data_IF_395817635195
#
_entry.id   IF_395817635195
#
_cell.length_a   1.000
_cell.length_b   1.000
_cell.length_c   1.000
_cell.angle_alpha   90.00
_cell.angle_beta   90.00
_cell.angle_gamma   90.00
#
_symmetry.space_group_name_H-M   'P 1'
#
loop_
_entity.id
_entity.type
_entity.pdbx_description
1 polymer ?
#
# COMPACT_ATOMS: atom_id res chain seq x y z
N UNK A 1 -76.47 75.68 -2.60
CA UNK A 1 -76.84 74.24 -2.91
C UNK A 1 -75.58 73.56 -2.41
N UNK A 2 -75.44 72.16 -1.87
CA UNK A 2 -75.39 71.61 -0.91
C UNK A 2 -74.37 70.78 -0.94
N UNK A 3 -73.41 70.30 0.06
CA UNK A 3 -72.24 69.98 0.56
C UNK A 3 -72.39 68.31 0.28
N UNK A 4 -71.05 67.97 0.33
CA UNK A 4 -70.70 66.74 1.04
C UNK A 4 -69.62 65.45 0.24
N UNK A 5 -68.88 66.00 0.91
CA UNK A 5 -67.99 65.21 1.54
C UNK A 5 -67.19 64.15 1.48
N UNK A 6 -65.72 64.05 0.67
CA UNK A 6 -65.34 62.62 0.88
C UNK A 6 -64.37 62.22 2.31
N UNK A 7 -64.77 60.85 1.87
CA UNK A 7 -64.33 60.32 2.93
C UNK A 7 -62.73 59.72 2.77
N UNK A 8 -61.95 60.66 3.31
CA UNK A 8 -60.44 60.10 3.47
C UNK A 8 -60.29 59.07 4.67
N UNK A 9 -60.04 58.11 4.34
CA UNK A 9 -59.54 56.80 4.96
C UNK A 9 -58.13 56.62 5.10
N UNK A 10 -57.25 56.38 6.20
CA UNK A 10 -55.87 56.72 6.99
C UNK A 10 -55.02 56.11 6.65
N UNK A 11 -53.53 56.97 6.36
CA UNK A 11 -52.02 56.22 6.20
C UNK A 11 -51.90 55.01 7.69
N UNK A 12 -51.80 54.08 7.15
CA UNK A 12 -51.29 53.24 8.46
C UNK A 12 -49.54 52.74 7.98
N UNK A 13 -49.02 53.47 8.44
CA UNK A 13 -47.69 53.16 8.49
C UNK A 13 -47.39 51.99 8.97
N UNK A 14 -46.53 51.23 8.06
CA UNK A 14 -45.96 49.89 8.89
C UNK A 14 -44.50 50.43 9.12
N UNK A 15 -43.81 50.24 10.60
CA UNK A 15 -42.82 50.63 10.39
C UNK A 15 -42.18 49.02 10.19
N UNK A 16 -41.34 49.26 9.32
CA UNK A 16 -40.12 47.84 8.51
C UNK A 16 -39.31 48.26 9.52
N UNK A 17 -39.09 47.08 10.84
CA UNK A 17 -37.83 46.98 11.74
C UNK A 17 -37.09 45.85 11.27
N UNK A 18 -35.94 46.19 10.79
CA UNK A 18 -35.22 44.39 10.06
C UNK A 18 -33.67 44.93 9.69
N UNK A 19 -32.88 44.60 10.46
CA UNK A 19 -31.52 44.69 10.85
C UNK A 19 -30.82 43.09 11.08
N UNK A 20 -32.06 42.46 12.25
CA UNK A 20 -31.68 41.08 12.49
C UNK A 20 -31.14 39.90 11.70
N UNK A 21 -31.70 39.80 10.47
CA UNK A 21 -31.98 38.80 9.72
C UNK A 21 -30.36 38.43 8.90
N UNK A 22 -29.98 40.05 8.44
CA UNK A 22 -28.57 39.63 7.60
C UNK A 22 -27.89 39.17 8.02
N UNK A 23 -27.21 39.84 9.84
CA UNK A 23 -26.28 39.12 10.50
C UNK A 23 -26.07 37.38 10.85
N UNK A 24 -27.42 37.02 10.91
CA UNK A 24 -27.61 35.58 11.39
C UNK A 24 -27.01 34.63 10.16
N UNK A 25 -27.48 35.37 8.49
CA UNK A 25 -27.13 34.69 7.31
C UNK A 25 -25.52 34.87 7.29
N UNK A 26 -24.75 36.14 7.47
CA UNK A 26 -23.25 36.39 7.65
C UNK A 26 -22.76 35.53 8.21
N UNK A 27 -23.11 35.27 9.48
CA UNK A 27 -22.62 34.14 10.62
C UNK A 27 -22.48 32.60 10.28
N UNK A 28 -23.28 32.04 9.60
CA UNK A 28 -23.85 31.07 8.77
C UNK A 28 -22.96 30.47 8.04
N UNK A 29 -22.63 31.83 7.00
CA UNK A 29 -21.66 31.68 5.85
C UNK A 29 -20.31 31.88 6.75
N UNK A 30 -20.00 32.43 7.76
CA UNK A 30 -18.50 32.37 7.78
C UNK A 30 -18.37 31.17 8.86
N UNK A 31 -19.19 30.49 9.75
CA UNK A 31 -19.00 29.19 10.17
C UNK A 31 -19.27 27.81 9.47
N UNK A 32 -19.70 28.06 8.49
CA UNK A 32 -19.31 26.63 7.01
C UNK A 32 -18.00 26.92 6.40
N UNK A 33 -17.69 28.08 6.18
CA UNK A 33 -16.22 28.49 5.51
C UNK A 33 -14.70 28.58 6.78
N UNK A 34 -15.23 28.45 8.14
CA UNK A 34 -14.14 28.04 9.12
C UNK A 34 -14.44 26.29 9.14
N UNK A 35 -15.41 25.79 8.78
CA UNK A 35 -15.35 24.18 8.81
C UNK A 35 -14.53 23.33 8.17
N UNK A 36 -14.22 24.26 6.53
CA UNK A 36 -13.55 23.23 5.38
C UNK A 36 -12.52 23.27 6.13
N UNK A 37 -11.10 23.78 6.76
CA UNK A 37 -10.10 23.76 7.37
C UNK A 37 -9.65 22.90 8.22
N UNK A 38 -10.48 21.93 8.11
CA UNK A 38 -10.10 20.49 9.13
C UNK A 38 -10.12 19.26 8.40
N UNK A 39 -10.34 19.19 6.58
CA UNK A 39 -10.00 18.25 5.98
C UNK A 39 -9.02 18.63 5.42
N UNK A 40 -8.20 19.42 5.43
CA UNK A 40 -7.05 19.66 4.94
C UNK A 40 -5.67 19.76 5.92
N UNK A 41 -5.83 19.31 7.22
CA UNK A 41 -4.70 18.68 8.10
C UNK A 41 -4.59 17.46 8.39
N UNK A 42 -5.00 17.02 7.49
CA UNK A 42 -4.66 15.29 7.65
C UNK A 42 -3.24 15.09 7.47
N UNK A 43 -2.79 14.10 8.28
CA UNK A 43 -1.20 13.99 8.05
C UNK A 43 -1.48 13.48 6.55
N UNK A 44 -0.48 13.76 5.56
CA UNK A 44 -0.26 14.08 4.27
C UNK A 44 0.43 12.23 3.76
N UNK A 45 -0.20 10.81 4.77
CA UNK A 45 0.20 9.73 4.35
C UNK A 45 -0.45 8.97 3.08
N UNK A 46 0.29 9.00 2.32
CA UNK A 46 -0.18 8.48 0.90
C UNK A 46 0.44 6.91 1.33
N UNK A 47 -0.61 6.24 2.01
CA UNK A 47 -0.88 4.48 2.39
C UNK A 47 -1.16 4.11 1.20
N UNK A 48 -0.66 3.68 -0.28
CA UNK A 48 -0.85 3.43 -1.41
C UNK A 48 -0.47 1.63 -0.83
N UNK A 49 -0.05 1.74 -0.32
CA UNK A 49 0.71 0.36 0.42
C UNK A 49 0.51 0.14 1.95
N UNK A 50 -0.16 -0.55 2.85
CA UNK A 50 -0.41 -1.13 4.08
C UNK A 50 0.25 -2.44 4.62
N UNK A 51 0.92 -2.58 5.38
CA UNK A 51 1.21 -4.15 6.54
C UNK A 51 0.25 -5.04 6.42
N UNK A 52 -1.23 -4.44 5.94
CA UNK A 52 -2.25 -5.60 6.03
C UNK A 52 -2.12 -6.08 4.35
N UNK A 53 -1.94 -5.84 3.83
CA UNK A 53 -2.10 -6.04 2.26
C UNK A 53 -1.30 -7.79 2.32
N UNK A 54 -2.37 -8.55 1.72
CA UNK A 54 -2.43 -9.42 1.36
C UNK A 54 -0.54 -10.25 0.85
N UNK A 55 -0.05 -10.95 0.69
CA UNK A 55 1.64 -11.19 0.02
C UNK A 55 1.14 -11.30 -1.37
N UNK A 56 1.88 -10.88 -2.34
CA UNK A 56 1.74 -10.68 -3.71
C UNK A 56 0.77 -9.27 -4.40
N UNK A 57 0.09 -8.40 -3.76
CA UNK A 57 -0.80 -7.51 -4.07
C UNK A 57 0.30 -6.83 -4.39
N UNK A 58 1.50 -6.53 -3.96
CA UNK A 58 2.44 -5.21 -4.51
C UNK A 58 2.27 -5.69 -6.13
N UNK A 59 3.21 -6.53 -5.60
CA UNK A 59 3.30 -7.30 -7.47
C UNK A 59 2.32 -7.13 -8.52
N UNK A 60 0.52 -8.13 -7.90
CA UNK A 60 -0.15 -8.20 -8.45
C UNK A 60 -0.21 -6.38 -9.33
N UNK A 61 -0.41 -5.56 -8.55
CA UNK A 61 -0.70 -3.87 -9.03
C UNK A 61 0.70 -3.82 -9.83
N UNK A 62 1.79 -3.74 -9.78
CA UNK A 62 2.57 -3.24 -10.18
C UNK A 62 2.79 -4.32 -11.84
N UNK A 63 2.14 -5.37 -12.12
CA UNK A 63 1.74 -6.09 -13.32
C UNK A 63 0.86 -5.43 -14.34
N UNK A 64 -0.24 -4.32 -13.30
CA UNK A 64 -1.42 -3.84 -13.84
C UNK A 64 -0.79 -2.55 -14.42
N UNK A 65 0.13 -1.94 -13.95
CA UNK A 65 0.94 -0.52 -14.97
C UNK A 65 0.91 -1.33 -16.22
N UNK A 66 1.55 -2.55 -16.30
CA UNK A 66 2.01 -2.79 -17.39
C UNK A 66 3.67 -2.39 -17.92
N UNK A 67 4.50 -2.48 -19.06
CA UNK A 67 5.68 -2.59 -19.21
C UNK A 67 6.33 -4.04 -19.66
N UNK A 68 7.50 -3.64 -19.61
CA UNK A 68 8.58 -5.37 -20.06
C UNK A 68 8.38 -6.27 -18.66
N UNK A 69 7.05 -6.23 -17.55
CA UNK A 69 7.79 -7.03 -16.54
C UNK A 69 6.50 -8.79 -16.82
N UNK A 70 5.55 -8.65 -17.65
CA UNK A 70 4.98 -10.07 -17.83
C UNK A 70 5.73 -10.84 -18.56
N UNK A 71 5.72 -12.26 -17.90
CA UNK A 71 6.59 -13.37 -18.30
C UNK A 71 7.96 -13.14 -18.58
N UNK A 72 8.49 -12.71 -16.97
CA UNK A 72 9.71 -12.30 -17.28
C UNK A 72 10.39 -12.99 -15.82
N UNK A 73 11.24 -13.86 -16.05
CA UNK A 73 11.92 -14.40 -14.68
C UNK A 73 13.06 -13.78 -14.79
N UNK A 74 13.23 -13.15 -13.39
CA UNK A 74 14.40 -12.56 -12.34
C UNK A 74 15.15 -13.10 -12.33
N UNK A 75 16.59 -13.62 -12.64
CA UNK A 75 17.33 -14.16 -12.09
C UNK A 75 17.70 -14.32 -11.06
N UNK A 76 17.40 -14.71 -9.75
CA UNK A 76 17.99 -14.55 -7.98
C UNK A 76 18.83 -15.60 -7.63
N UNK A 77 19.67 -15.40 -6.72
CA UNK A 77 20.76 -15.89 -5.80
C UNK A 77 20.35 -15.86 -3.85
N UNK A 78 19.62 -16.47 -3.82
CA UNK A 78 19.02 -16.85 -2.30
C UNK A 78 20.59 -17.26 -1.46
N UNK A 79 20.96 -16.93 -0.23
CA UNK A 79 22.12 -16.97 0.37
C UNK A 79 21.36 -17.32 2.04
N UNK A 80 21.56 -18.34 2.64
CA UNK A 80 21.04 -18.19 3.89
C UNK A 80 23.00 -18.30 4.65
N UNK A 81 22.27 -18.37 6.29
CA UNK A 81 23.60 -18.26 7.15
C UNK A 81 24.21 -19.67 6.66
N UNK A 82 25.32 -20.01 7.81
CA UNK A 82 26.51 -20.92 7.31
C UNK A 82 25.81 -22.31 7.87
N UNK A 83 25.82 -23.31 7.17
CA UNK A 83 24.99 -24.38 7.54
C UNK A 83 23.63 -24.58 6.92
N UNK A 84 22.97 -23.73 6.84
CA UNK A 84 20.90 -23.69 6.27
C UNK A 84 21.18 -24.12 5.28
N UNK A 85 19.77 -24.90 5.22
CA UNK A 85 19.58 -25.75 4.12
C UNK A 85 18.42 -25.07 3.49
N UNK A 86 18.17 -25.19 1.66
CA UNK A 86 16.92 -24.50 1.14
C UNK A 86 16.56 -25.67 0.35
N UNK A 87 15.01 -25.34 0.27
CA UNK A 87 14.50 -26.06 -0.47
C UNK A 87 12.83 -25.23 -1.22
N UNK A 88 13.01 -24.96 -2.66
CA UNK A 88 12.11 -24.24 -3.17
C UNK A 88 11.07 -24.91 -3.34
N UNK A 89 9.94 -24.08 -3.92
CA UNK A 89 8.69 -24.53 -4.26
C UNK A 89 8.79 -24.99 -5.56
N UNK A 90 8.11 -26.68 -5.81
CA UNK A 90 7.89 -26.96 -7.34
C UNK A 90 7.02 -28.20 -7.28
N UNK A 91 6.09 -27.72 -8.31
CA UNK A 91 4.74 -28.61 -8.61
C UNK A 91 4.18 -28.79 -7.38
N UNK A 92 3.68 -28.04 -6.62
CA UNK A 92 3.05 -27.97 -5.20
C UNK A 92 3.74 -28.81 -3.89
N UNK A 93 4.59 -28.88 -3.92
CA UNK A 93 5.23 -29.30 -2.69
C UNK A 93 6.71 -28.42 -2.77
N UNK A 94 7.81 -28.95 -2.74
CA UNK A 94 9.11 -28.46 -1.92
C UNK A 94 10.51 -29.64 -2.50
N UNK A 95 11.22 -29.32 -3.15
CA UNK A 95 12.47 -29.94 -3.62
C UNK A 95 13.32 -30.73 -2.60
N UNK A 96 14.57 -31.27 -2.80
CA UNK A 96 15.02 -31.77 -2.07
C UNK A 96 15.70 -30.79 -1.51
N UNK A 97 15.84 -30.49 -0.22
CA UNK A 97 17.14 -29.43 0.52
C UNK A 97 18.39 -29.58 0.06
N UNK A 98 18.95 -28.56 -0.04
CA UNK A 98 20.28 -28.04 -0.61
C UNK A 98 20.66 -27.23 -0.08
N UNK A 99 22.21 -26.87 0.11
CA UNK A 99 23.00 -26.17 0.76
C UNK A 99 22.78 -24.59 -0.32
N UNK A 100 23.25 -23.44 0.71
CA UNK A 100 23.26 -22.37 0.45
C UNK A 100 24.79 -21.62 -0.42
N UNK A 101 24.69 -20.94 -1.38
CA UNK A 101 23.44 -20.21 -2.44
C UNK A 101 22.94 -21.05 -3.10
N UNK A 102 21.78 -20.65 -3.35
CA UNK A 102 20.43 -21.48 -4.26
C UNK A 102 20.45 -20.12 -5.26
N UNK A 103 20.07 -20.61 -6.90
CA UNK A 103 19.87 -19.93 -8.09
C UNK A 103 18.34 -20.79 -8.07
N UNK A 104 17.78 -19.70 -8.87
CA UNK A 104 16.16 -19.67 -9.79
C UNK A 104 16.04 -18.44 -10.05
N UNK A 105 15.08 -18.54 -11.29
CA UNK A 105 14.66 -17.82 -12.14
C UNK A 105 13.19 -17.19 -11.24
N UNK A 106 13.03 -16.50 -10.93
CA UNK A 106 11.23 -15.76 -9.93
C UNK A 106 11.12 -15.33 -11.17
N UNK A 107 9.72 -15.95 -11.34
CA UNK A 107 8.58 -14.69 -12.52
C UNK A 107 8.10 -13.57 -11.66
N UNK A 108 8.40 -12.65 -11.81
CA UNK A 108 7.97 -11.20 -11.66
C UNK A 108 5.81 -10.97 -11.28
N UNK A 109 6.71 -10.37 -10.21
CA UNK A 109 4.84 -10.52 -9.56
C UNK A 109 4.26 -11.74 -8.78
N UNK A 110 4.54 -12.60 -8.65
CA UNK A 110 4.57 -14.13 -7.99
C UNK A 110 4.79 -13.87 -6.52
N UNK A 111 4.42 -14.59 -5.75
CA UNK A 111 4.82 -14.99 -4.58
C UNK A 111 5.31 -16.41 -4.52
N UNK A 112 6.39 -16.51 -3.78
CA UNK A 112 7.13 -18.07 -3.90
C UNK A 112 7.54 -18.41 -2.35
N UNK A 113 7.02 -19.31 -1.40
CA UNK A 113 7.07 -19.87 -0.84
C UNK A 113 8.34 -20.81 -0.97
N UNK A 114 9.22 -21.36 -0.01
CA UNK A 114 10.78 -21.69 0.32
C UNK A 114 10.45 -22.16 1.95
N UNK A 115 11.44 -23.53 1.91
CA UNK A 115 11.17 -23.78 3.26
C UNK A 115 13.23 -23.78 3.55
N UNK A 116 13.36 -23.17 4.85
CA UNK A 116 14.57 -23.21 5.10
C UNK A 116 14.90 -23.76 6.86
N UNK A 117 16.48 -25.24 6.44
CA UNK A 117 16.02 -25.75 8.04
C UNK A 117 17.68 -25.74 8.12
N UNK A 118 17.80 -26.36 9.29
CA UNK A 118 19.21 -26.23 9.95
C UNK A 118 19.61 -25.03 10.20
N UNK A 119 18.52 -24.24 10.51
CA UNK A 119 18.66 -22.70 11.50
C UNK A 119 19.73 -22.72 12.54
N UNK A 120 20.88 -21.71 12.62
CA UNK A 120 21.88 -21.80 13.57
C UNK A 120 21.28 -21.66 14.83
N UNK A 121 21.64 -22.39 16.06
CA UNK A 121 21.18 -22.30 17.38
C UNK A 121 19.83 -23.16 17.96
N UNK A 122 19.32 -23.49 16.65
CA UNK A 122 17.51 -23.66 16.66
C UNK A 122 17.51 -25.15 16.08
N UNK A 123 17.51 -26.38 16.72
CA UNK A 123 18.00 -27.52 16.12
C UNK A 123 16.67 -28.12 15.92
N UNK A 124 16.46 -28.22 14.96
CA UNK A 124 14.89 -29.21 13.96
C UNK A 124 13.43 -27.91 14.13
N UNK A 125 14.19 -26.63 14.09
CA UNK A 125 13.21 -25.50 13.24
C UNK A 125 13.39 -25.61 11.92
N UNK A 126 12.50 -25.61 11.54
CA UNK A 126 12.07 -25.27 9.69
C UNK A 126 10.83 -23.79 9.94
N UNK A 127 11.77 -23.41 9.33
CA UNK A 127 10.50 -21.45 8.65
C UNK A 127 9.96 -21.91 7.38
N UNK A 128 9.45 -21.22 6.83
CA UNK A 128 8.48 -20.91 5.59
C UNK A 128 8.51 -19.72 4.90
N UNK A 129 9.63 -18.71 4.91
CA UNK A 129 9.59 -17.53 3.98
C UNK A 129 8.86 -17.41 2.66
N UNK A 130 8.82 -16.11 2.52
CA UNK A 130 8.39 -16.46 0.93
C UNK A 130 9.06 -14.72 0.02
N UNK A 131 9.58 -15.00 -0.95
CA UNK A 131 10.07 -14.13 -1.87
C UNK A 131 9.03 -13.56 -3.03
N UNK A 132 8.99 -11.91 -2.89
CA UNK A 132 8.01 -11.61 -3.50
C UNK A 132 9.36 -10.39 -4.53
N UNK A 133 9.20 -10.99 -6.04
CA UNK A 133 10.31 -9.72 -7.15
C UNK A 133 9.24 -9.23 -7.83
N UNK A 134 9.35 -7.30 -7.50
CA UNK A 134 7.63 -6.85 -8.02
C UNK A 134 8.54 -6.31 -9.15
N UNK A 135 10.06 -6.08 -9.63
CA UNK A 135 10.63 -5.76 -11.09
C UNK A 135 11.65 -6.34 -11.35
N UNK A 136 12.26 -6.32 -12.81
CA UNK A 136 13.22 -6.43 -13.20
C UNK A 136 14.40 -5.51 -13.20
N UNK A 137 15.51 -6.18 -13.20
CA UNK A 137 16.86 -5.69 -13.50
C UNK A 137 17.12 -5.39 -15.09
N UNK A 138 18.02 -4.55 -15.75
CA UNK A 138 18.42 -4.70 -17.16
C UNK A 138 20.31 -4.88 -17.54
N UNK A 139 20.42 -6.06 -17.29
CA UNK A 139 21.83 -6.52 -17.17
C UNK A 139 21.51 -6.47 -18.84
N UNK A 140 23.29 -6.74 -19.16
CA UNK A 140 23.67 -6.96 -20.82
C UNK A 140 22.68 -7.99 -21.21
N UNK A 141 22.28 -7.62 -22.52
CA UNK A 141 21.29 -8.82 -23.12
C UNK A 141 22.36 -10.28 -23.47
N UNK A 142 21.95 -11.09 -23.21
CA UNK A 142 21.94 -12.47 -23.06
C UNK A 142 23.17 -13.11 -21.80
N UNK A 143 23.73 -11.87 -20.90
CA UNK A 143 24.28 -12.33 -19.89
C UNK A 143 23.46 -12.01 -18.40
N UNK A 144 21.79 -12.06 -18.73
CA UNK A 144 20.94 -12.26 -18.09
C UNK A 144 21.28 -12.79 -16.90
N UNK A 145 21.51 -14.04 -16.88
CA UNK A 145 22.11 -14.90 -15.97
C UNK A 145 23.58 -15.21 -14.74
N UNK A 146 24.18 -14.15 -15.52
CA UNK A 146 25.62 -13.41 -14.80
C UNK A 146 25.35 -12.50 -13.81
N UNK A 147 23.98 -11.72 -13.43
CA UNK A 147 23.44 -10.85 -12.71
C UNK A 147 22.77 -11.20 -11.64
N UNK A 148 22.54 -12.57 -11.51
CA UNK A 148 21.06 -12.49 -10.11
C UNK A 148 21.25 -11.40 -8.78
N UNK A 149 19.70 -11.13 -8.75
CA UNK A 149 20.21 -10.66 -7.46
C UNK A 149 19.78 -11.30 -6.63
N UNK A 150 21.26 -10.89 -5.38
CA UNK A 150 21.36 -11.83 -4.02
C UNK A 150 20.30 -11.47 -3.39
N UNK A 151 19.81 -12.13 -2.68
CA UNK A 151 18.94 -12.34 -1.51
C UNK A 151 19.68 -13.14 -0.14
N UNK A 152 20.24 -11.79 0.67
CA UNK A 152 20.30 -12.48 1.92
C UNK A 152 19.55 -12.49 3.00
N UNK A 153 19.20 -14.16 3.61
CA UNK A 153 18.42 -14.17 4.65
C UNK A 153 19.39 -14.55 5.30
N UNK A 154 19.32 -13.79 6.71
CA UNK A 154 19.93 -13.66 7.62
C UNK A 154 19.63 -15.06 8.92
N UNK A 155 20.77 -15.04 9.73
CA UNK A 155 20.51 -15.71 10.99
C UNK A 155 19.14 -15.40 12.12
N UNK A 156 19.72 -13.70 11.84
CA UNK A 156 18.71 -12.97 12.60
C UNK A 156 16.91 -12.90 11.92
N UNK A 157 17.24 -12.83 10.49
CA UNK A 157 16.01 -13.02 9.76
C UNK A 157 14.99 -14.51 10.20
N UNK A 158 15.80 -15.34 9.92
CA UNK A 158 15.65 -17.06 10.85
C UNK A 158 14.95 -16.93 12.00
N UNK A 159 15.39 -16.16 13.33
CA UNK A 159 15.52 -16.19 13.95
C UNK A 159 14.18 -15.29 14.33
N UNK A 160 13.89 -14.38 13.95
CA UNK A 160 12.44 -13.87 14.39
C UNK A 160 11.19 -14.40 13.76
N UNK A 161 11.43 -15.35 12.30
CA UNK A 161 11.01 -16.12 11.66
C UNK A 161 10.17 -17.17 12.58
N UNK A 162 11.33 -17.57 13.28
CA UNK A 162 11.32 -18.88 14.61
C UNK A 162 10.43 -18.82 15.25
N UNK A 163 9.95 -17.29 15.95
CA UNK A 163 9.07 -17.10 17.10
C UNK A 163 7.57 -16.79 17.00
N UNK A 164 7.17 -16.73 15.36
CA UNK A 164 5.81 -16.77 15.09
C UNK A 164 5.70 -15.01 14.66
#
# INVERSE_FOLDING_TARGET
MTMVRTLRLPNVVVAVCRPLLAGRMLATVVMLLAAGSVVAQQPKMHYRHSSNLPPGAIGRAQLQRGGPLHGYFQPVEIVGPKGAKLALTKGGGFEPLQQTPRRAGLLIGQVYRFRVTNIPDQPGVEVFPTIEIIDRIYPPAGREAEFPIPIHVTAGDLFLAARG
#
